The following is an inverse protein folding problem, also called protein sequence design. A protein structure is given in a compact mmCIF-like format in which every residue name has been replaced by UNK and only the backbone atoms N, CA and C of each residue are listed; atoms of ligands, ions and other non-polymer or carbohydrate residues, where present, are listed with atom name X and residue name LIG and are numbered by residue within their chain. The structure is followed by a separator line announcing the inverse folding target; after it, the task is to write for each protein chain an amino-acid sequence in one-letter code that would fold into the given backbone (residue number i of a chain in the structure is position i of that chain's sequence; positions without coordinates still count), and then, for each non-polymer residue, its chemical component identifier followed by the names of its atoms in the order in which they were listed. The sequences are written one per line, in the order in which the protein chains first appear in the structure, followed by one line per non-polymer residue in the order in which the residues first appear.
data_IF_435434670797
#
_entry.id   IF_435434670797
#
_cell.length_a   1.000
_cell.length_b   1.000
_cell.length_c   1.000
_cell.angle_alpha   90.00
_cell.angle_beta   90.00
_cell.angle_gamma   90.00
#
_symmetry.space_group_name_H-M   'P 1'
#
loop_
_entity.id
_entity.type
_entity.pdbx_description
1 polymer ?
#
# COMPACT_ATOMS: atom_id res chain seq x y z
N UNK A 1 -10.39 -11.85 49.49
CA UNK A 1 -9.47 -12.61 48.95
C UNK A 1 -8.61 -11.18 47.99
N UNK A 2 -7.12 -10.98 48.43
CA UNK A 2 -6.59 -10.29 47.34
C UNK A 2 -6.37 -10.99 46.15
N UNK A 3 -6.18 -10.13 45.00
CA UNK A 3 -5.80 -11.02 43.80
C UNK A 3 -4.66 -11.33 43.57
N UNK A 4 -4.13 -12.24 42.96
CA UNK A 4 -2.66 -12.40 42.85
C UNK A 4 -1.87 -11.28 41.52
N UNK A 5 -1.14 -10.74 42.12
CA UNK A 5 -0.47 -10.10 41.20
C UNK A 5 0.20 -10.67 39.71
N UNK A 6 -0.30 -11.09 39.04
CA UNK A 6 0.09 -11.54 37.67
C UNK A 6 0.81 -10.61 36.63
N UNK A 7 1.64 -10.02 37.14
CA UNK A 7 2.34 -8.80 36.28
C UNK A 7 3.89 -9.91 35.30
N UNK A 8 2.56 -10.49 34.78
CA UNK A 8 4.13 -11.35 33.27
C UNK A 8 5.13 -10.00 32.56
N UNK A 9 5.89 -9.78 32.78
CA UNK A 9 7.22 -9.11 31.97
C UNK A 9 7.56 -9.60 30.90
N UNK A 10 7.18 -9.27 29.34
CA UNK A 10 7.68 -9.84 28.52
C UNK A 10 8.91 -9.77 27.97
N UNK A 11 9.89 -10.70 27.64
CA UNK A 11 11.14 -10.36 27.23
C UNK A 11 11.02 -9.84 26.09
N UNK A 12 12.17 -8.32 26.21
CA UNK A 12 12.35 -7.56 25.06
C UNK A 12 13.10 -8.30 23.29
N UNK A 13 13.92 -9.18 23.55
CA UNK A 13 13.88 -9.94 22.69
C UNK A 13 13.00 -10.74 21.61
N UNK A 14 12.39 -11.06 22.61
CA UNK A 14 10.95 -11.88 21.80
C UNK A 14 9.92 -11.07 21.12
N UNK A 15 10.06 -9.71 21.53
CA UNK A 15 8.61 -8.60 21.22
C UNK A 15 8.96 -8.24 20.01
N UNK A 16 9.78 -9.22 19.36
CA UNK A 16 9.70 -8.39 17.61
C UNK A 16 8.29 -8.77 17.31
N UNK A 17 7.46 -7.97 17.16
CA UNK A 17 5.94 -8.35 16.36
C UNK A 17 6.59 -8.18 14.79
N UNK A 18 6.70 -9.06 14.15
CA UNK A 18 7.10 -9.57 12.83
C UNK A 18 5.69 -10.14 12.44
N UNK A 19 5.21 -9.28 10.93
CA UNK A 19 4.26 -9.80 10.03
C UNK A 19 4.25 -10.88 9.62
N UNK A 20 3.74 -11.70 9.63
CA UNK A 20 3.81 -13.11 8.39
C UNK A 20 3.67 -12.68 7.36
N UNK A 21 4.62 -12.83 6.55
CA UNK A 21 4.17 -12.91 4.79
C UNK A 21 4.65 -13.66 4.10
N UNK A 22 3.39 -14.31 3.52
CA UNK A 22 3.18 -15.17 2.20
C UNK A 22 3.63 -14.66 1.14
N UNK A 23 4.78 -15.70 0.84
CA UNK A 23 5.17 -15.44 -0.83
C UNK A 23 4.11 -16.16 -1.73
N UNK A 24 3.91 -15.21 -2.95
CA UNK A 24 2.99 -15.58 -4.06
C UNK A 24 3.54 -17.19 -4.42
N UNK A 25 4.66 -18.03 -4.10
CA UNK A 25 5.19 -19.34 -4.29
C UNK A 25 4.24 -19.90 -3.25
N UNK A 26 4.43 -19.36 -1.91
CA UNK A 26 4.12 -19.84 -0.96
C UNK A 26 2.26 -20.44 -0.69
N UNK A 27 1.63 -19.52 -1.37
CA UNK A 27 0.04 -19.47 -1.59
C UNK A 27 0.27 -20.47 -2.76
N UNK A 28 0.68 -20.27 -3.74
CA UNK A 28 0.57 -21.14 -4.62
C UNK A 28 0.24 -22.53 -4.75
N UNK A 29 1.81 -23.06 -3.88
CA UNK A 29 1.58 -23.90 -3.30
C UNK A 29 0.93 -24.80 -2.58
N UNK A 30 0.06 -24.13 -1.69
CA UNK A 30 -0.82 -23.96 -0.64
C UNK A 30 -2.37 -24.65 -1.52
N UNK A 31 -2.43 -24.03 -2.42
CA UNK A 31 -3.68 -23.78 -3.41
C UNK A 31 -3.53 -25.33 -3.71
N UNK A 32 -1.97 -25.76 -4.61
CA UNK A 32 -2.20 -27.28 -5.06
C UNK A 32 -2.33 -27.80 -4.53
N UNK A 33 -1.57 -28.04 -3.37
CA UNK A 33 -1.74 -29.02 -2.55
C UNK A 33 -3.40 -28.95 -1.68
N UNK A 34 -4.18 -28.02 -1.29
CA UNK A 34 -5.21 -28.27 -0.71
C UNK A 34 -6.48 -28.22 -1.95
N UNK A 35 -5.88 -28.21 -3.10
CA UNK A 35 -6.91 -29.14 -4.33
C UNK A 35 -6.55 -30.30 -4.54
N UNK A 36 -5.38 -30.71 -3.95
CA UNK A 36 -4.95 -32.45 -4.16
C UNK A 36 -5.59 -33.05 -2.67
N UNK A 37 -6.28 -32.33 -1.94
CA UNK A 37 -6.55 -33.25 -0.73
C UNK A 37 -7.79 -34.04 -1.09
N UNK A 38 -8.01 -35.09 0.04
CA UNK A 38 -8.97 -35.99 -0.17
C UNK A 38 -10.13 -35.35 0.78
N UNK A 39 -11.47 -35.88 1.29
CA UNK A 39 -11.89 -35.41 2.14
C UNK A 39 -11.21 -35.75 3.36
N UNK A 40 -11.15 -34.50 4.43
CA UNK A 40 -10.90 -34.41 5.80
C UNK A 40 -9.34 -34.45 5.60
N UNK A 41 -8.31 -34.41 4.94
CA UNK A 41 -7.13 -33.67 4.73
C UNK A 41 -6.84 -32.31 4.85
N UNK A 42 -7.67 -32.03 4.08
CA UNK A 42 -7.75 -30.08 4.01
C UNK A 42 -7.18 -29.72 5.72
N UNK A 43 -8.36 -30.17 6.39
CA UNK A 43 -8.20 -29.82 7.69
C UNK A 43 -6.74 -29.62 8.64
N UNK A 44 -6.01 -30.83 7.98
CA UNK A 44 -4.63 -31.46 8.35
C UNK A 44 -3.54 -30.66 8.16
N UNK A 45 -3.71 -30.09 6.39
CA UNK A 45 -2.79 -29.46 5.93
C UNK A 45 -2.83 -27.65 6.15
N UNK A 46 -4.17 -27.00 6.96
CA UNK A 46 -4.43 -25.70 7.00
C UNK A 46 -3.72 -25.82 9.13
N UNK A 47 -4.15 -26.85 9.83
CA UNK A 47 -3.32 -26.82 10.79
C UNK A 47 -1.79 -26.75 11.06
N UNK A 48 -1.72 -28.06 9.84
CA UNK A 48 0.37 -27.88 10.04
C UNK A 48 0.91 -26.64 9.43
N UNK A 49 0.15 -25.73 8.51
CA UNK A 49 0.71 -24.68 8.20
C UNK A 49 0.32 -23.25 8.92
N UNK A 50 -0.52 -23.63 10.21
CA UNK A 50 -1.33 -22.73 10.76
C UNK A 50 -2.34 -21.44 9.84
N UNK A 51 -2.72 -21.74 8.88
CA UNK A 51 -3.75 -21.17 8.46
C UNK A 51 -5.26 -21.57 8.70
N UNK A 52 -5.85 -20.38 8.23
CA UNK A 52 -7.63 -20.53 8.46
C UNK A 52 -8.43 -20.90 7.28
N UNK A 53 -9.32 -21.31 6.98
CA UNK A 53 -10.05 -21.72 6.15
C UNK A 53 -10.14 -20.67 4.95
N UNK A 54 -10.49 -19.24 6.09
CA UNK A 54 -10.79 -18.05 5.03
C UNK A 54 -9.88 -17.71 4.07
N UNK A 55 -8.52 -17.72 4.86
CA UNK A 55 -7.58 -17.14 3.80
C UNK A 55 -7.06 -18.29 2.59
N UNK A 56 -7.61 -19.29 2.95
CA UNK A 56 -7.38 -20.05 1.97
C UNK A 56 -8.46 -19.27 0.98
N UNK A 57 -9.44 -19.20 1.01
CA UNK A 57 -10.89 -19.11 0.85
C UNK A 57 -10.57 -17.94 -0.47
N UNK A 58 -9.86 -17.22 0.71
CA UNK A 58 -9.53 -15.61 -0.38
C UNK A 58 -8.41 -15.57 -1.39
N UNK A 59 -7.71 -16.56 -1.40
CA UNK A 59 -6.62 -16.75 -2.05
C UNK A 59 -6.61 -17.46 -3.80
N UNK A 60 -7.96 -18.42 -3.36
CA UNK A 60 -8.60 -19.04 -4.53
C UNK A 60 -8.97 -18.20 -5.26
N UNK A 61 -10.03 -17.14 -4.41
CA UNK A 61 -10.55 -15.92 -5.37
C UNK A 61 -9.56 -15.29 -6.10
N UNK A 62 -9.12 -14.65 -5.12
CA UNK A 62 -8.12 -13.48 -6.18
C UNK A 62 -7.01 -14.40 -7.39
N UNK A 63 -6.70 -15.91 -6.79
CA UNK A 63 -6.23 -16.51 -8.05
C UNK A 63 -6.87 -16.47 -9.28
N UNK A 64 -8.38 -16.97 -9.01
CA UNK A 64 -9.27 -17.11 -9.88
C UNK A 64 -9.54 -16.22 -10.49
N UNK A 65 -9.54 -14.80 -10.52
CA UNK A 65 -9.84 -13.48 -10.89
C UNK A 65 -8.56 -13.10 -11.62
N UNK A 66 -7.68 -12.98 -11.09
CA UNK A 66 -6.50 -12.52 -11.38
C UNK A 66 -4.67 -13.55 -11.77
N UNK A 67 -5.04 -14.66 -11.23
CA UNK A 67 -4.35 -15.41 -12.04
C UNK A 67 -3.24 -15.60 -10.80
N UNK A 68 -2.06 -16.00 -10.84
CA UNK A 68 -0.31 -15.69 -10.01
C UNK A 68 -0.71 -14.42 -9.68
N UNK A 69 -0.59 -13.52 -10.75
CA UNK A 69 -0.61 -11.94 -10.07
C UNK A 69 -1.34 -11.60 -9.02
N UNK A 70 -2.57 -11.64 -8.55
CA UNK A 70 -3.27 -11.93 -7.87
C UNK A 70 -3.18 -12.38 -6.60
N UNK A 71 -1.79 -13.33 -6.54
CA UNK A 71 -1.54 -13.86 -5.12
C UNK A 71 -0.51 -12.76 -4.58
N UNK A 72 0.16 -12.09 -5.48
CA UNK A 72 1.19 -10.58 -5.30
C UNK A 72 0.45 -9.89 -3.97
N UNK A 73 1.56 -9.44 -3.71
CA UNK A 73 1.22 -7.67 -2.70
C UNK A 73 0.56 -7.17 -3.03
N UNK A 74 -0.69 -6.93 -3.10
CA UNK A 74 -1.70 -6.01 -3.51
C UNK A 74 -0.50 -4.51 -3.13
N UNK A 75 -0.99 -3.77 -3.71
CA UNK A 75 0.06 -2.09 -3.49
C UNK A 75 -1.10 -1.82 -2.04
N UNK A 76 -0.75 -1.54 -1.03
CA UNK A 76 -1.73 -0.92 -0.08
C UNK A 76 -1.76 0.62 -0.41
N UNK A 77 -3.03 0.46 -0.14
CA UNK A 77 -3.96 2.72 -0.06
C UNK A 77 -4.15 2.22 -1.61
N UNK A 78 -5.19 3.34 -1.92
CA UNK A 78 -5.78 4.04 -2.99
C UNK A 78 -4.78 4.04 -4.19
N UNK A 79 -5.29 3.91 -5.35
CA UNK A 79 -4.18 3.83 -6.21
C UNK A 79 -4.15 5.65 -6.66
N UNK A 80 -3.52 5.88 -6.65
CA UNK A 80 -3.18 7.71 -6.74
C UNK A 80 -3.69 8.48 -7.81
N UNK A 81 -4.53 9.20 -7.76
CA UNK A 81 -5.16 9.60 -8.92
C UNK A 81 -5.07 10.54 -9.98
N UNK A 82 -3.45 10.77 -9.78
CA UNK A 82 -2.52 11.56 -10.34
C UNK A 82 -0.95 10.86 -10.69
N UNK A 83 -0.84 10.87 -11.59
CA UNK A 83 0.12 9.89 -12.62
C UNK A 83 1.57 11.70 -11.86
N UNK A 84 2.56 11.02 -11.70
CA UNK A 84 3.78 11.54 -11.59
C UNK A 84 4.04 12.98 -12.17
N UNK A 85 3.62 12.80 -13.43
CA UNK A 85 3.67 13.75 -14.95
C UNK A 85 2.79 14.87 -14.76
N UNK A 86 1.13 14.35 -14.23
CA UNK A 86 0.32 15.42 -13.97
C UNK A 86 0.26 16.37 -12.47
N UNK A 87 1.21 15.41 -11.91
CA UNK A 87 1.80 16.48 -10.64
C UNK A 87 2.68 17.40 -10.93
N UNK A 88 3.28 17.01 -11.68
CA UNK A 88 4.51 17.86 -12.63
C UNK A 88 4.16 18.82 -13.36
N UNK A 89 2.89 18.66 -14.11
CA UNK A 89 1.93 19.79 -14.78
C UNK A 89 1.73 20.47 -13.87
N UNK A 90 0.67 20.42 -12.82
CA UNK A 90 0.31 20.96 -12.10
C UNK A 90 1.15 22.09 -11.68
N UNK A 91 2.14 21.13 -10.85
CA UNK A 91 2.88 22.45 -10.11
C UNK A 91 3.76 23.81 -11.09
N UNK A 92 3.71 23.19 -12.45
CA UNK A 92 4.41 23.88 -13.40
C UNK A 92 3.66 25.11 -13.75
N UNK A 93 2.34 24.81 -13.81
CA UNK A 93 1.07 26.10 -14.11
C UNK A 93 1.06 26.92 -13.17
N UNK A 94 1.05 26.32 -11.88
CA UNK A 94 1.10 27.21 -10.73
C UNK A 94 2.14 28.28 -10.76
N UNK A 95 3.37 27.81 -10.59
CA UNK A 95 4.73 28.40 -11.11
C UNK A 95 4.90 29.70 -12.88
N UNK A 96 3.93 29.43 -13.49
CA UNK A 96 4.10 29.92 -14.46
C UNK A 96 2.64 31.12 -14.39
N UNK A 97 1.87 30.79 -13.90
CA UNK A 97 1.04 32.16 -13.22
C UNK A 97 1.57 33.05 -12.46
N UNK A 98 2.22 32.13 -11.29
CA UNK A 98 3.09 33.26 -10.00
C UNK A 98 4.35 34.02 -11.05
N UNK A 99 4.71 33.64 -11.81
CA UNK A 99 5.86 34.01 -12.57
C UNK A 99 5.02 35.04 -13.54
N UNK A 100 4.48 35.14 -14.65
CA UNK A 100 3.65 35.37 -15.28
C UNK A 100 2.54 37.42 -14.52
N UNK A 101 2.28 36.68 -13.13
CA UNK A 101 1.63 38.16 -11.99
C UNK A 101 2.47 38.60 -11.60
N UNK A 102 4.16 38.21 -11.44
CA UNK A 102 5.26 38.98 -11.39
C UNK A 102 5.39 40.24 -12.67
N UNK A 103 5.43 39.28 -13.93
CA UNK A 103 5.88 39.91 -14.70
C UNK A 103 5.51 41.64 -15.11
N UNK A 104 3.77 40.80 -14.84
CA UNK A 104 3.13 42.33 -14.85
C UNK A 104 3.59 43.41 -14.11
N UNK A 105 3.41 43.28 -12.98
CA UNK A 105 3.45 43.90 -12.11
C UNK A 105 5.02 44.99 -12.36
N UNK A 106 5.99 44.21 -12.82
CA UNK A 106 7.13 45.05 -13.17
C UNK A 106 7.14 45.55 -14.19
N UNK A 107 6.47 45.08 -15.31
CA UNK A 107 6.23 46.10 -16.53
C UNK A 107 4.95 47.12 -16.34
N UNK A 108 4.28 46.95 -15.27
CA UNK A 108 3.41 48.34 -14.94
C UNK A 108 4.49 49.33 -14.63
N UNK A 109 4.77 48.59 -13.18
CA UNK A 109 6.14 49.77 -12.93
C UNK A 109 7.52 50.81 -13.62
N UNK A 110 7.73 49.73 -14.65
CA UNK A 110 8.45 50.43 -15.96
C UNK A 110 7.82 51.08 -16.61
N UNK A 111 6.72 51.26 -16.81
CA UNK A 111 5.46 51.47 -17.73
C UNK A 111 5.53 53.21 -17.27
N UNK A 112 5.25 53.10 -15.81
CA UNK A 112 5.09 54.37 -14.71
C UNK A 112 6.29 55.13 -15.11
N UNK A 113 7.51 54.37 -14.67
CA UNK A 113 8.37 55.22 -14.52
C UNK A 113 8.90 56.25 -16.32
N UNK A 114 8.43 55.58 -17.14
CA UNK A 114 9.09 55.54 -18.66
C UNK A 114 7.94 56.82 -19.03
N UNK A 115 6.52 56.71 -18.27
CA UNK A 115 6.40 58.02 -18.33
C UNK A 115 5.96 59.25 -17.81
N UNK A 116 7.01 59.44 -16.55
CA UNK A 116 7.17 60.48 -15.77
C UNK A 116 8.70 60.91 -16.56
N UNK A 117 9.26 60.37 -17.34
CA UNK A 117 10.33 60.74 -18.12
C UNK A 117 10.24 61.36 -19.32
N UNK A 118 9.39 60.79 -19.60
CA UNK A 118 8.32 62.03 -21.18
C UNK A 118 7.56 63.21 -20.62
#
# INVERSE_FOLDING_TARGET
MPKPETKIIPNPAVEKRDRHVFSTEYRLSIIQQADACKHGELGVLLRREKLYSNQLAQWRREFAEYGVAGLSKSQSGPKSSHTTDQKRIEQLEKENLRLRKQLEVKESCISLQKKLWL
#
